data_IF_613769625737
#
_entry.id   IF_613769625737
#
_cell.length_a   1.000
_cell.length_b   1.000
_cell.length_c   1.000
_cell.angle_alpha   90.00
_cell.angle_beta   90.00
_cell.angle_gamma   90.00
#
_symmetry.space_group_name_H-M   'P 1'
#
loop_
_entity.id
_entity.type
_entity.pdbx_description
1 polymer ?
#
# COMPACT_ATOMS: atom_id res chain seq x y z
N UNK A 1 -16.96 -25.85 9.85
CA UNK A 1 -16.50 -25.20 10.55
C UNK A 1 -16.50 -23.38 9.52
N UNK A 2 -16.21 -23.17 10.14
CA UNK A 2 -15.70 -21.54 9.45
C UNK A 2 -14.62 -21.71 8.66
N UNK A 3 -15.06 -21.41 7.12
CA UNK A 3 -13.58 -21.67 6.57
C UNK A 3 -12.69 -19.87 6.74
N UNK A 4 -13.24 -19.15 7.51
CA UNK A 4 -12.77 -17.52 7.68
C UNK A 4 -11.60 -17.83 8.97
N UNK A 5 -12.12 -18.59 10.23
CA UNK A 5 -11.12 -18.01 11.55
C UNK A 5 -11.05 -19.65 11.38
N UNK A 6 -9.72 -20.59 12.18
CA UNK A 6 -9.20 -22.12 12.74
C UNK A 6 -8.62 -21.87 13.91
N UNK A 7 -10.08 -22.22 14.76
CA UNK A 7 -9.75 -21.99 15.88
C UNK A 7 -8.48 -22.95 16.86
N UNK A 8 -8.26 -23.46 16.15
CA UNK A 8 -7.50 -25.10 16.53
C UNK A 8 -5.55 -24.54 16.09
N UNK A 9 -5.86 -23.39 15.44
CA UNK A 9 -4.10 -22.61 15.49
C UNK A 9 -3.88 -21.35 16.01
N UNK A 10 -2.69 -21.06 16.25
CA UNK A 10 -2.26 -20.06 17.05
C UNK A 10 -1.35 -19.79 16.14
N UNK A 11 -1.11 -18.18 16.09
CA UNK A 11 0.02 -17.54 15.19
C UNK A 11 1.09 -17.83 14.81
N UNK A 12 2.04 -18.94 16.03
CA UNK A 12 3.26 -19.24 16.18
C UNK A 12 2.91 -20.41 15.16
N UNK A 13 2.03 -21.22 15.24
CA UNK A 13 1.72 -22.38 14.08
C UNK A 13 1.82 -22.06 12.55
N UNK A 14 1.31 -20.44 12.30
CA UNK A 14 1.06 -20.61 11.06
C UNK A 14 2.38 -19.54 10.23
N UNK A 15 2.75 -19.87 9.04
CA UNK A 15 3.38 -19.69 8.40
C UNK A 15 2.73 -18.30 7.69
N UNK A 16 3.96 -17.53 7.20
CA UNK A 16 3.29 -15.79 7.21
C UNK A 16 2.52 -16.38 5.43
N UNK A 17 2.47 -17.22 5.37
CA UNK A 17 1.89 -17.00 3.78
C UNK A 17 1.99 -18.46 3.41
N UNK A 18 0.98 -19.12 2.50
CA UNK A 18 0.17 -20.58 2.91
C UNK A 18 0.28 -21.33 3.52
N UNK A 19 -0.07 -21.03 4.80
CA UNK A 19 -0.68 -22.14 5.95
C UNK A 19 -2.29 -22.13 5.83
N UNK A 20 -2.88 -22.68 6.87
CA UNK A 20 -3.71 -22.95 7.16
C UNK A 20 -4.75 -21.29 7.36
N UNK A 21 -6.52 -21.17 7.76
CA UNK A 21 -6.78 -20.37 8.13
C UNK A 21 -6.41 -19.49 9.39
N UNK A 22 -6.72 -18.15 9.24
CA UNK A 22 -6.12 -17.25 10.53
C UNK A 22 -6.88 -17.94 11.69
N UNK A 23 -5.93 -17.81 12.69
CA UNK A 23 -6.43 -18.57 14.61
C UNK A 23 -7.12 -17.37 14.95
N UNK A 24 -7.42 -17.43 16.52
CA UNK A 24 -7.58 -16.49 17.18
C UNK A 24 -6.12 -15.33 17.39
N UNK A 25 -6.54 -14.44 16.98
CA UNK A 25 -5.46 -13.04 17.39
C UNK A 25 -4.98 -13.31 19.38
N UNK A 26 -3.45 -13.46 19.39
CA UNK A 26 -2.93 -13.90 20.53
C UNK A 26 -1.83 -12.88 20.25
N UNK A 27 -1.09 -12.26 21.88
CA UNK A 27 0.14 -11.48 21.93
C UNK A 27 0.83 -12.28 21.97
N UNK A 28 0.62 -13.77 22.35
CA UNK A 28 1.90 -14.33 22.98
C UNK A 28 2.42 -15.01 22.05
N UNK A 29 1.85 -16.00 21.09
CA UNK A 29 1.51 -17.21 20.32
C UNK A 29 2.80 -16.28 19.15
N UNK A 30 2.56 -14.78 19.18
CA UNK A 30 2.51 -13.76 17.75
C UNK A 30 3.70 -14.31 16.83
N UNK A 31 3.91 -13.70 15.82
CA UNK A 31 5.26 -13.89 15.14
C UNK A 31 6.40 -12.59 15.39
N UNK A 32 7.10 -12.51 16.76
CA UNK A 32 7.97 -11.49 17.41
C UNK A 32 8.46 -10.44 16.07
N UNK A 33 8.99 -10.99 15.11
CA UNK A 33 9.64 -10.09 14.16
C UNK A 33 8.43 -9.14 13.49
N UNK A 34 7.45 -9.90 12.72
CA UNK A 34 6.51 -9.25 12.04
C UNK A 34 5.81 -8.21 13.17
N UNK A 35 5.88 -8.71 14.11
CA UNK A 35 4.97 -7.68 15.01
C UNK A 35 5.62 -6.72 15.81
N UNK A 36 6.76 -6.44 15.67
CA UNK A 36 7.98 -5.44 15.78
C UNK A 36 7.91 -4.66 15.26
N UNK A 37 8.12 -5.28 14.02
CA UNK A 37 8.24 -4.30 12.49
C UNK A 37 6.24 -3.38 12.37
N UNK A 38 5.59 -4.15 12.92
CA UNK A 38 4.28 -3.82 13.20
C UNK A 38 4.33 -2.60 13.71
N UNK A 39 4.83 -2.44 15.36
CA UNK A 39 5.06 -1.45 16.36
C UNK A 39 5.54 -0.37 15.65
N UNK A 40 7.07 -0.93 15.59
CA UNK A 40 7.86 0.35 15.10
C UNK A 40 7.08 1.08 13.59
N UNK A 41 6.64 0.87 13.11
CA UNK A 41 5.66 1.33 11.94
C UNK A 41 4.42 2.63 12.26
N UNK A 42 3.65 1.76 13.06
CA UNK A 42 2.64 2.18 13.96
C UNK A 42 3.74 3.64 14.78
N UNK A 43 4.73 3.60 15.40
CA UNK A 43 5.38 4.68 16.22
C UNK A 43 5.92 5.67 15.37
N UNK A 44 5.70 5.56 14.09
CA UNK A 44 6.38 6.68 12.84
C UNK A 44 5.37 7.21 11.93
N UNK A 45 3.81 6.67 12.53
CA UNK A 45 2.43 7.14 12.19
C UNK A 45 2.73 8.65 12.08
N UNK A 46 2.16 9.52 11.08
CA UNK A 46 1.73 10.37 11.07
C UNK A 46 0.46 10.75 10.04
N UNK A 47 0.10 12.13 9.88
CA UNK A 47 -1.05 12.64 9.29
C UNK A 47 -1.13 13.74 8.46
N UNK A 48 -1.71 14.05 7.48
CA UNK A 48 -1.53 14.91 6.77
C UNK A 48 -1.57 16.23 7.16
N UNK A 49 -2.71 16.24 8.21
CA UNK A 49 -2.90 17.42 9.18
C UNK A 49 -1.60 18.31 10.33
N UNK A 50 -0.97 16.99 10.71
CA UNK A 50 0.34 17.72 11.02
C UNK A 50 1.25 18.71 10.72
N UNK A 51 1.32 18.68 8.91
CA UNK A 51 2.14 19.86 8.06
C UNK A 51 1.09 21.05 7.68
N UNK A 52 1.83 22.03 8.23
CA UNK A 52 1.46 23.31 7.72
C UNK A 52 1.79 23.50 5.86
N UNK A 53 0.85 23.36 5.38
CA UNK A 53 1.24 24.00 3.17
C UNK A 53 1.19 25.14 2.90
N UNK A 54 1.10 26.21 3.99
CA UNK A 54 0.47 27.44 3.62
C UNK A 54 1.95 27.71 2.74
N UNK A 55 3.23 27.68 2.88
CA UNK A 55 4.05 28.39 2.05
C UNK A 55 3.84 27.86 0.50
N UNK A 56 3.16 26.69 0.34
CA UNK A 56 3.29 25.39 -1.03
C UNK A 56 3.15 26.38 -1.68
N UNK A 57 1.89 27.64 -2.09
CA UNK A 57 1.80 28.54 -2.80
C UNK A 57 2.95 29.03 -3.93
N UNK A 58 3.77 30.06 -2.51
CA UNK A 58 4.73 30.66 -3.32
C UNK A 58 6.28 29.95 -3.44
N UNK A 59 6.17 28.61 -2.80
CA UNK A 59 7.17 27.89 -3.33
C UNK A 59 7.01 27.34 -4.90
N UNK A 60 5.86 27.18 -4.73
CA UNK A 60 5.55 26.63 -6.41
C UNK A 60 5.10 27.48 -7.71
N UNK A 61 5.49 28.75 -7.19
CA UNK A 61 4.65 30.23 -7.84
C UNK A 61 5.86 30.40 -8.59
N UNK A 62 7.14 29.93 -8.33
CA UNK A 62 8.61 30.08 -9.40
C UNK A 62 7.89 29.07 -10.61
N UNK A 63 8.28 28.86 -11.64
CA UNK A 63 8.67 28.07 -12.34
C UNK A 63 10.05 28.24 -13.08
N UNK A 64 10.93 26.76 -12.30
CA UNK A 64 12.21 26.64 -12.46
C UNK A 64 12.39 24.94 -12.45
N UNK A 65 13.40 24.59 -13.00
CA UNK A 65 13.55 22.93 -12.37
C UNK A 65 13.58 22.15 -11.34
N UNK A 66 13.83 23.60 -10.20
CA UNK A 66 13.41 22.78 -9.19
C UNK A 66 11.90 22.20 -8.84
N UNK A 67 11.06 23.25 -8.83
CA UNK A 67 9.75 23.32 -9.06
C UNK A 67 9.11 22.02 -10.01
N UNK A 68 9.82 21.80 -11.37
CA UNK A 68 9.41 20.77 -12.18
C UNK A 68 9.97 19.98 -11.44
N UNK A 69 10.63 19.45 -11.17
CA UNK A 69 11.57 17.66 -10.87
C UNK A 69 10.29 17.66 -9.86
N UNK A 70 10.05 18.49 -8.78
CA UNK A 70 9.18 17.83 -7.59
C UNK A 70 7.67 17.90 -8.18
N UNK A 71 7.27 18.34 -8.78
CA UNK A 71 6.32 18.44 -9.81
C UNK A 71 6.20 16.95 -10.08
N UNK A 72 7.10 16.41 -11.09
CA UNK A 72 7.10 15.00 -11.50
C UNK A 72 7.40 14.11 -10.38
N UNK A 73 8.17 14.29 -9.79
CA UNK A 73 8.13 13.47 -8.58
C UNK A 73 6.97 13.13 -7.45
N UNK A 74 6.26 14.29 -7.21
CA UNK A 74 4.81 14.19 -6.62
C UNK A 74 4.15 13.44 -7.77
N UNK A 75 3.72 13.09 -9.07
CA UNK A 75 2.76 12.65 -9.69
C UNK A 75 3.60 11.47 -9.75
N UNK A 76 4.52 10.51 -9.69
CA UNK A 76 5.22 9.66 -9.58
C UNK A 76 4.75 8.67 -8.21
N UNK A 77 5.11 9.40 -7.54
CA UNK A 77 5.23 9.02 -6.23
C UNK A 77 3.12 8.60 -5.46
N UNK A 78 2.62 9.63 -6.24
CA UNK A 78 0.92 9.67 -5.81
C UNK A 78 0.42 8.62 -6.06
N UNK A 79 0.93 8.65 -7.67
CA UNK A 79 0.30 7.24 -8.82
C UNK A 79 0.77 5.72 -7.95
N UNK A 80 1.97 5.94 -7.50
CA UNK A 80 2.67 4.71 -6.81
C UNK A 80 1.91 4.12 -5.68
N UNK A 81 1.80 5.20 -4.89
CA UNK A 81 1.30 5.07 -3.75
C UNK A 81 -0.04 4.83 -3.32
N UNK A 82 -0.95 5.28 -4.55
CA UNK A 82 -2.24 5.01 -4.93
C UNK A 82 -2.93 3.42 -5.60
N UNK A 83 -1.83 3.26 -6.44
CA UNK A 83 -1.85 1.59 -6.41
C UNK A 83 -1.68 0.81 -5.24
N UNK A 84 -0.82 1.05 -4.31
CA UNK A 84 -0.09 0.39 -3.33
C UNK A 84 -1.39 0.24 -2.21
N UNK A 85 -2.07 1.32 -2.05
CA UNK A 85 -3.59 0.84 -1.50
C UNK A 85 -4.12 -0.04 -1.47
N UNK A 86 -3.93 -0.32 -2.76
CA UNK A 86 -4.74 -2.03 -3.08
C UNK A 86 -3.73 -3.49 -2.50
N UNK A 87 -2.46 -2.93 -1.84
CA UNK A 87 -1.48 -4.38 -1.25
C UNK A 87 -1.98 -5.14 -0.63
N UNK A 88 -2.87 -4.66 0.09
CA UNK A 88 -3.88 -6.02 1.20
C UNK A 88 -4.51 -6.62 0.31
N UNK A 89 -5.84 -6.38 -0.62
CA UNK A 89 -6.34 -7.05 -1.19
C UNK A 89 -5.54 -7.70 -2.04
N UNK A 90 -4.47 -7.16 -2.73
CA UNK A 90 -3.75 -8.40 -3.63
C UNK A 90 -3.11 -9.52 -2.58
N UNK A 91 -2.96 -9.50 -1.74
CA UNK A 91 -1.84 -10.37 -0.74
C UNK A 91 -3.38 -11.23 0.37
N UNK A 92 -3.98 -10.95 0.85
CA UNK A 92 -4.44 -11.52 1.62
C UNK A 92 -5.07 -13.01 0.78
N UNK A 93 -5.30 -13.39 0.02
CA UNK A 93 -5.52 -14.87 -0.55
C UNK A 93 -4.39 -15.55 -0.40
N UNK A 94 -3.37 -15.57 0.25
CA UNK A 94 -2.05 -15.70 0.54
C UNK A 94 -1.64 -15.74 1.97
N UNK A 95 -2.23 -14.93 2.91
CA UNK A 95 -1.50 -14.54 3.94
C UNK A 95 -2.40 -15.27 5.24
N UNK A 96 -1.45 -16.36 5.84
CA UNK A 96 -1.96 -17.04 6.76
C UNK A 96 -1.48 -16.60 8.27
N UNK A 97 -0.88 -15.55 8.31
CA UNK A 97 -0.71 -15.00 9.81
C UNK A 97 -0.76 -13.90 10.24
N UNK A 98 -1.14 -13.70 11.29
CA UNK A 98 -2.24 -12.31 11.89
C UNK A 98 -1.07 -11.16 12.03
N UNK A 99 -0.05 -11.48 12.44
CA UNK A 99 0.94 -10.47 12.34
C UNK A 99 1.38 -9.94 11.27
N UNK A 100 1.70 -10.68 10.13
CA UNK A 100 1.42 -9.76 8.77
C UNK A 100 0.36 -9.57 7.74
N UNK A 101 -1.02 -9.96 8.37
CA UNK A 101 -2.15 -9.19 8.06
C UNK A 101 -2.21 -7.78 8.83
N UNK A 102 -1.28 -7.78 9.84
CA UNK A 102 -1.68 -6.16 10.70
C UNK A 102 -0.62 -5.52 10.33
N UNK A 103 0.44 -6.13 10.05
CA UNK A 103 1.37 -4.98 9.00
C UNK A 103 1.12 -4.64 7.90
N UNK A 104 0.45 -4.89 6.90
CA UNK A 104 0.33 -4.90 5.59
C UNK A 104 -1.11 -4.11 5.93
N UNK A 105 -1.95 -4.58 6.21
CA UNK A 105 -3.38 -3.55 6.94
C UNK A 105 -2.71 -1.82 7.06
N UNK A 106 -1.92 -1.88 8.42
CA UNK A 106 -1.08 -0.86 8.26
C UNK A 106 -0.40 -0.11 7.05
N UNK A 107 0.40 -0.83 6.66
CA UNK A 107 0.81 -0.69 4.89
C UNK A 107 -0.36 -0.09 4.38
N UNK A 108 -0.43 -0.50 4.10
CA UNK A 108 -1.65 -0.16 2.85
C UNK A 108 -3.10 1.32 3.58
N UNK A 109 -2.77 1.34 4.69
CA UNK A 109 -3.72 2.52 5.76
C UNK A 109 -2.46 4.19 5.40
N UNK A 110 -1.29 3.23 5.55
CA UNK A 110 0.02 5.14 5.32
C UNK A 110 -0.18 5.35 3.73
N UNK A 111 0.01 4.70 3.04
CA UNK A 111 -0.42 4.77 1.57
C UNK A 111 -1.55 5.65 1.27
N UNK A 112 -2.42 5.26 1.83
CA UNK A 112 -4.02 6.29 2.19
C UNK A 112 -3.39 7.75 3.01
N UNK A 113 -2.69 7.82 3.82
CA UNK A 113 -2.06 9.14 4.27
C UNK A 113 -0.62 9.35 3.26
N UNK A 114 -0.07 8.87 2.90
CA UNK A 114 1.10 9.79 1.99
C UNK A 114 -0.22 10.51 0.76
N UNK A 115 -1.43 9.79 -0.27
CA UNK A 115 -2.29 10.07 -1.61
C UNK A 115 -2.93 11.33 -0.96
N UNK A 116 -3.17 11.40 0.40
CA UNK A 116 -3.69 12.45 1.05
C UNK A 116 -3.24 13.70 1.43
N UNK A 117 -1.74 13.52 1.59
CA UNK A 117 -0.67 14.47 1.79
C UNK A 117 -0.52 15.22 0.58
N UNK A 118 -0.26 14.24 -0.48
CA UNK A 118 0.20 14.70 -2.09
C UNK A 118 -1.09 15.87 -2.49
N UNK A 119 -2.07 15.50 -2.37
CA UNK A 119 -3.32 15.89 -2.36
C UNK A 119 -3.49 17.76 -1.92
N UNK A 120 -2.91 17.33 -0.62
CA UNK A 120 -3.37 18.80 0.27
C UNK A 120 -1.92 19.83 -0.23
N UNK A 121 -0.82 19.01 -0.71
CA UNK A 121 0.10 19.77 -1.42
C UNK A 121 -0.42 20.15 -2.23
N UNK A 122 -0.34 19.45 -3.21
CA UNK A 122 -1.26 19.94 -4.86
C UNK A 122 -2.62 21.23 -4.38
N UNK A 123 -3.45 21.12 -3.63
CA UNK A 123 -4.36 21.80 -3.49
C UNK A 123 -4.29 23.34 -2.87
N UNK A 124 -3.49 23.37 -2.19
CA UNK A 124 -2.39 24.35 -1.58
C UNK A 124 -1.35 25.20 -2.68
N UNK A 125 -0.45 24.42 -2.96
CA UNK A 125 0.37 25.22 -3.93
C UNK A 125 0.02 25.32 -5.19
N UNK A 126 -1.22 24.88 -5.79
CA UNK A 126 -1.32 25.40 -7.21
C UNK A 126 -2.43 25.98 -7.69
N UNK A 127 -2.21 27.13 -8.07
CA UNK A 127 -3.82 27.88 -8.67
C UNK A 127 -4.85 26.85 -9.51
N UNK A 128 -4.55 26.00 -10.20
CA UNK A 128 -5.60 24.94 -10.46
C UNK A 128 -5.13 23.59 -10.08
N UNK A 129 -5.12 22.91 -9.17
CA UNK A 129 -5.48 21.77 -8.54
C UNK A 129 -5.65 20.98 -9.43
N UNK A 130 -7.13 20.89 -9.84
CA UNK A 130 -7.58 19.83 -10.87
C UNK A 130 -6.93 20.05 -12.10
N UNK A 131 -6.47 20.51 -12.77
CA UNK A 131 -5.73 20.62 -13.84
C UNK A 131 -4.18 19.41 -13.49
N UNK A 132 -3.58 19.91 -12.57
CA UNK A 132 -2.66 19.07 -11.91
C UNK A 132 -3.06 17.61 -11.84
N UNK A 133 -4.34 17.29 -10.94
CA UNK A 133 -3.91 16.14 -11.08
C UNK A 133 -4.70 15.78 -11.93
N UNK A 134 -5.86 15.94 -13.05
CA UNK A 134 -5.50 15.56 -14.23
C UNK A 134 -4.92 15.00 -15.34
N UNK A 135 -3.41 16.10 -15.44
CA UNK A 135 -2.39 15.91 -15.72
C UNK A 135 -1.73 14.02 -15.35
N UNK A 136 -2.04 13.91 -13.93
CA UNK A 136 -1.25 12.48 -13.76
C UNK A 136 -1.47 11.44 -14.50
N UNK A 137 -3.64 11.17 -15.22
CA UNK A 137 -3.67 10.27 -15.80
C UNK A 137 -3.10 10.29 -17.43
N UNK A 138 -2.39 11.54 -17.72
CA UNK A 138 -2.33 11.49 -18.93
C UNK A 138 -0.78 11.38 -19.33
N UNK A 139 0.33 11.32 -18.39
CA UNK A 139 1.39 11.40 -18.61
C UNK A 139 2.02 10.15 -18.70
N UNK A 140 2.49 10.26 -19.59
CA UNK A 140 2.85 8.70 -20.19
C UNK A 140 4.55 8.08 -19.24
N UNK A 141 4.91 9.18 -18.85
CA UNK A 141 6.50 9.42 -18.51
C UNK A 141 6.11 8.01 -17.05
N UNK A 142 5.21 8.98 -16.63
CA UNK A 142 4.80 8.18 -15.01
C UNK A 142 3.66 6.58 -15.33
N UNK A 143 3.21 7.00 -16.50
CA UNK A 143 2.37 5.16 -17.22
C UNK A 143 3.33 4.91 -17.27
N UNK A 144 4.59 5.02 -18.09
CA UNK A 144 5.44 3.86 -18.79
C UNK A 144 6.22 3.69 -17.43
N UNK A 145 6.94 4.18 -16.63
CA UNK A 145 8.00 3.67 -15.50
C UNK A 145 7.03 3.23 -14.29
N UNK A 146 5.70 2.86 -14.21
CA UNK A 146 4.94 2.41 -13.23
C UNK A 146 4.45 0.92 -13.96
N UNK A 147 4.29 0.91 -15.80
CA UNK A 147 3.67 -0.12 -15.84
C UNK A 147 3.96 -1.27 -15.96
N UNK A 148 4.82 -1.82 -15.19
CA UNK A 148 5.42 -3.34 -14.94
C UNK A 148 4.92 -3.66 -13.13
N UNK A 149 4.99 -2.27 -12.73
CA UNK A 149 4.38 -2.76 -11.31
C UNK A 149 2.95 -2.90 -11.64
N UNK A 150 2.24 -2.15 -11.70
CA UNK A 150 0.79 -2.58 -12.55
C UNK A 150 0.58 -3.88 -13.22
N UNK A 151 1.39 -4.15 -14.03
CA UNK A 151 1.36 -5.94 -14.75
C UNK A 151 1.53 -6.57 -13.70
N UNK A 152 2.37 -6.46 -12.34
CA UNK A 152 2.95 -7.54 -11.31
C UNK A 152 1.57 -7.48 -10.49
N UNK A 153 1.02 -6.25 -10.16
CA UNK A 153 -0.18 -6.30 -9.33
C UNK A 153 -1.54 -6.75 -9.88
N UNK A 154 -1.51 -6.99 -11.19
CA UNK A 154 -2.53 -7.46 -12.14
C UNK A 154 -2.52 -9.26 -11.80
N UNK A 155 -1.23 -9.52 -12.55
CA UNK A 155 -1.16 -11.11 -12.12
C UNK A 155 -1.06 -11.55 -10.72
N UNK A 156 -0.50 -10.74 -9.73
CA UNK A 156 -0.82 -10.79 -8.62
C UNK A 156 -2.63 -11.36 -7.85
N UNK A 157 -3.16 -10.18 -8.64
CA UNK A 157 -4.98 -10.27 -8.17
C UNK A 157 -5.20 -11.44 -8.53
N UNK A 158 -4.58 -11.90 -9.80
CA UNK A 158 -5.05 -12.85 -11.13
C UNK A 158 -5.11 -14.59 -10.32
N UNK A 159 -3.37 -14.53 -9.80
CA UNK A 159 -3.26 -15.67 -9.01
C UNK A 159 -4.44 -15.69 -7.27
N UNK A 160 -4.47 -14.67 -7.38
CA UNK A 160 -4.92 -14.90 -5.66
C UNK A 160 -6.61 -15.16 -5.83
N UNK A 161 -7.41 -15.00 -7.00
CA UNK A 161 -8.53 -15.27 -7.13
C UNK A 161 -8.43 -16.59 -7.84
N UNK A 162 -7.51 -17.55 -8.50
CA UNK A 162 -7.12 -18.53 -8.83
C UNK A 162 -6.87 -19.56 -7.64
N UNK A 163 -6.12 -18.98 -6.50
CA UNK A 163 -5.63 -19.66 -5.74
C UNK A 163 -7.07 -20.07 -4.34
N UNK A 164 -8.07 -18.71 -4.47
CA UNK A 164 -8.76 -18.72 -3.63
C UNK A 164 -10.02 -19.32 -3.67
N UNK A 165 -10.02 -19.71 -4.99
CA UNK A 165 -10.89 -20.84 -6.02
C UNK A 165 -10.53 -22.59 -5.86
N UNK A 166 -9.33 -22.70 -5.36
CA UNK A 166 -8.18 -24.02 -5.16
C UNK A 166 -8.62 -24.33 -7.06
N UNK A 167 -8.26 -23.56 -7.55
CA UNK A 167 -7.57 -23.71 -9.11
C UNK A 167 -6.14 -23.72 -9.30
N UNK A 168 -5.34 -23.57 -8.04
CA UNK A 168 -4.08 -23.69 -8.13
C UNK A 168 -3.50 -24.12 -6.55
N UNK A 169 -2.38 -24.34 -7.12
CA UNK A 169 -1.81 -24.95 -5.69
C UNK A 169 -0.71 -24.02 -5.41
N UNK A 170 -0.59 -23.69 -4.19
CA UNK A 170 0.63 -23.20 -3.36
C UNK A 170 1.87 -23.17 -4.42
N UNK A 171 2.65 -24.32 -4.56
CA UNK A 171 3.56 -24.54 -5.39
C UNK A 171 3.38 -23.91 -6.77
N UNK A 172 2.16 -23.52 -6.85
CA UNK A 172 2.13 -22.63 -8.48
C UNK A 172 2.30 -21.15 -8.49
N UNK A 173 2.38 -21.09 -7.32
CA UNK A 173 2.12 -19.42 -6.93
C UNK A 173 3.40 -18.90 -6.63
N UNK A 174 5.09 -19.82 -7.10
CA UNK A 174 6.38 -19.63 -6.49
C UNK A 174 6.33 -19.02 -8.28
N UNK A 175 5.69 -19.23 -8.92
CA UNK A 175 6.71 -19.19 -10.23
C UNK A 175 6.88 -17.96 -10.87
#
# INVERSE_FOLDING_TARGET
MSDILNLNKTYKQQPLLFGDNLGIYDSIHINQDVFNLHKRAVAQLWQADEFSFSSCQSEFAEDNDGTSLMLETLKWQWTADSAACNLYTLLQPFITNDALTQLILFNTYIETVHSETYSEIVKNGFKNPVQVINSISSDNEVITRLSKTLDAFTELRDLGVKYSQNLLKKEDCYK
#
